data_IF_732923572077
#
_entry.id   IF_732923572077
#
_cell.length_a   1.000
_cell.length_b   1.000
_cell.length_c   1.000
_cell.angle_alpha   90.00
_cell.angle_beta   90.00
_cell.angle_gamma   90.00
#
_symmetry.space_group_name_H-M   'P 1'
#
loop_
_entity.id
_entity.type
_entity.pdbx_description
1 polymer ?
#
# COMPACT_ATOMS: atom_id res chain seq x y z
N UNK A 1 5.70 13.31 16.18
CA UNK A 1 5.01 12.76 14.46
C UNK A 1 4.52 14.01 13.86
N UNK A 2 5.17 13.81 11.88
CA UNK A 2 4.60 14.98 11.63
C UNK A 2 2.54 14.96 11.39
N UNK A 3 2.12 16.35 11.29
CA UNK A 3 1.01 16.35 11.35
C UNK A 3 0.41 15.69 10.35
N UNK A 4 -0.45 14.71 10.15
CA UNK A 4 -1.19 14.55 9.30
C UNK A 4 -1.38 15.18 7.85
N UNK A 5 -0.91 14.85 6.53
CA UNK A 5 -1.58 15.83 5.75
C UNK A 5 -2.78 16.01 5.69
N UNK A 6 -4.06 17.06 5.32
CA UNK A 6 -4.94 17.62 5.48
C UNK A 6 -5.97 16.25 4.20
N UNK A 7 -6.95 15.79 4.37
CA UNK A 7 -7.71 15.27 3.55
C UNK A 7 -7.89 16.47 2.26
N UNK A 8 -7.57 15.40 1.04
CA UNK A 8 -7.82 15.99 -0.26
C UNK A 8 -9.32 17.02 -0.70
N UNK A 9 -9.70 18.09 -0.92
CA UNK A 9 -11.01 18.26 -1.51
C UNK A 9 -11.57 17.58 -1.69
N UNK A 10 -12.57 16.78 -1.77
CA UNK A 10 -13.58 16.17 -2.93
C UNK A 10 -14.91 16.51 -2.94
N UNK A 11 -15.39 16.86 -3.94
CA UNK A 11 -16.79 16.79 -4.38
C UNK A 11 -17.38 15.34 -4.48
N UNK A 12 -19.02 15.48 -4.19
CA UNK A 12 -19.43 14.58 -4.19
C UNK A 12 -20.20 14.39 -5.78
N UNK A 13 -20.04 13.37 -6.48
CA UNK A 13 -20.71 13.26 -7.75
C UNK A 13 -21.94 12.42 -6.71
N UNK A 14 -23.47 13.28 -7.80
CA UNK A 14 -24.33 13.00 -7.19
C UNK A 14 -25.21 11.49 -8.03
N UNK A 15 -24.48 10.92 -8.91
CA UNK A 15 -24.94 10.07 -9.97
C UNK A 15 -24.01 8.70 -9.04
N UNK A 16 -22.86 9.13 -8.09
CA UNK A 16 -22.86 7.66 -7.27
C UNK A 16 -23.11 7.47 -6.26
N UNK A 17 -23.14 6.30 -5.57
CA UNK A 17 -23.89 6.14 -4.40
C UNK A 17 -22.60 6.48 -3.18
N UNK A 18 -23.18 7.11 -1.67
CA UNK A 18 -22.34 7.65 -0.64
C UNK A 18 -20.81 6.55 -0.59
N UNK A 19 -21.30 5.13 -0.49
CA UNK A 19 -20.18 4.28 -0.84
C UNK A 19 -18.89 4.79 -1.47
N UNK A 20 -19.56 4.96 -2.87
CA UNK A 20 -18.63 4.82 -4.13
C UNK A 20 -17.78 6.38 -4.16
N UNK A 21 -18.28 7.14 -3.92
CA UNK A 21 -17.81 8.47 -3.16
C UNK A 21 -16.79 8.06 -2.23
N UNK A 22 -17.09 8.09 -1.20
CA UNK A 22 -15.93 7.46 -0.22
C UNK A 22 -14.87 6.76 -0.33
N UNK A 23 -15.05 5.50 -1.55
CA UNK A 23 -14.17 5.23 -2.04
C UNK A 23 -13.20 5.96 -2.87
N UNK A 24 -13.85 6.41 -4.04
CA UNK A 24 -13.25 7.48 -5.08
C UNK A 24 -12.21 8.38 -3.95
N UNK A 25 -12.68 9.22 -2.96
CA UNK A 25 -11.98 9.79 -2.09
C UNK A 25 -10.78 9.48 -1.45
N UNK A 26 -11.01 7.97 -0.94
CA UNK A 26 -10.16 7.40 -0.40
C UNK A 26 -8.96 7.18 -1.42
N UNK A 27 -9.28 6.59 -2.69
CA UNK A 27 -8.09 6.52 -3.75
C UNK A 27 -7.18 7.62 -4.17
N UNK A 28 -7.90 9.21 -4.02
CA UNK A 28 -7.44 10.02 -3.96
C UNK A 28 -6.26 10.71 -2.80
N UNK A 29 -6.56 10.31 -1.52
CA UNK A 29 -6.57 9.97 -0.21
C UNK A 29 -4.54 8.94 0.01
N UNK A 30 -5.36 8.42 -0.85
CA UNK A 30 -4.35 7.14 -1.45
C UNK A 30 -2.78 7.61 -1.83
N UNK A 31 -3.05 8.76 -2.64
CA UNK A 31 -1.41 8.85 -3.57
C UNK A 31 -0.74 9.63 -2.17
N UNK A 32 -1.06 10.21 -1.05
CA UNK A 32 -0.26 11.09 0.20
C UNK A 32 0.49 10.08 0.71
N UNK A 33 0.39 8.45 0.21
CA UNK A 33 0.96 7.67 1.09
C UNK A 33 2.19 7.63 0.72
N UNK A 34 3.34 7.64 1.91
CA UNK A 34 5.39 7.42 1.27
C UNK A 34 5.92 6.01 1.00
N UNK A 35 4.45 5.02 0.72
CA UNK A 35 5.15 3.90 0.28
C UNK A 35 5.78 3.67 -0.51
N UNK A 36 6.72 2.49 -0.91
CA UNK A 36 7.15 2.21 -1.83
C UNK A 36 6.24 0.93 -2.43
N UNK A 37 5.66 0.34 -1.49
CA UNK A 37 5.31 -1.28 -1.76
C UNK A 37 3.62 -1.06 -2.18
N UNK A 38 3.30 -0.36 -2.39
CA UNK A 38 1.19 0.17 -2.96
C UNK A 38 1.32 1.06 -1.57
N UNK A 39 0.43 2.31 -2.36
CA UNK A 39 -0.28 3.25 -2.41
C UNK A 39 -1.54 2.79 -1.29
N UNK A 40 -1.79 3.29 0.06
CA UNK A 40 -3.09 3.02 0.52
C UNK A 40 -4.13 4.14 1.08
N UNK A 41 -5.08 4.27 0.99
CA UNK A 41 -6.08 5.29 2.08
C UNK A 41 -7.02 4.92 2.47
N UNK A 42 -7.48 4.86 3.40
CA UNK A 42 -8.74 4.76 4.49
C UNK A 42 -9.16 5.58 5.05
N UNK A 43 -10.74 6.06 5.31
CA UNK A 43 -11.48 6.92 5.89
C UNK A 43 -12.20 6.13 6.55
N UNK A 44 -12.81 6.18 7.88
CA UNK A 44 -13.68 6.03 8.75
C UNK A 44 -14.50 7.10 8.83
N UNK A 45 -16.16 6.62 8.53
CA UNK A 45 -17.00 7.29 8.80
C UNK A 45 -18.26 7.10 9.67
N UNK A 46 -18.74 8.05 9.90
CA UNK A 46 -20.26 7.96 10.59
C UNK A 46 -21.41 8.11 9.55
N UNK A 47 -22.28 6.17 9.72
CA UNK A 47 -22.97 6.22 8.57
C UNK A 47 -23.96 7.19 8.45
N UNK A 48 -24.50 8.02 10.12
CA UNK A 48 -25.85 8.19 10.11
C UNK A 48 -25.85 9.79 9.75
N UNK A 49 -24.22 10.42 10.11
CA UNK A 49 -24.13 11.69 9.82
C UNK A 49 -23.24 12.02 8.79
N UNK A 50 -22.83 10.86 7.95
CA UNK A 50 -22.23 11.21 6.65
C UNK A 50 -20.55 12.18 7.59
N UNK A 51 -20.23 12.34 8.46
CA UNK A 51 -19.22 12.79 8.85
C UNK A 51 -17.34 11.87 9.02
N UNK A 52 -16.82 12.46 8.18
CA UNK A 52 -15.61 11.86 8.58
C UNK A 52 -15.23 11.75 10.04
N UNK A 53 -15.01 10.67 10.74
CA UNK A 53 -14.25 10.88 11.89
C UNK A 53 -12.89 10.84 12.20
N UNK A 54 -11.92 10.14 11.25
CA UNK A 54 -10.61 9.66 10.54
C UNK A 54 -10.33 9.64 9.81
N UNK A 55 -9.05 9.55 8.94
CA UNK A 55 -8.61 9.36 7.83
C UNK A 55 -6.61 9.27 7.41
N UNK A 56 -6.65 7.96 6.89
CA UNK A 56 -4.86 8.14 6.85
C UNK A 56 -4.31 7.24 6.11
N UNK A 57 -2.89 6.86 5.50
CA UNK A 57 -2.71 6.39 4.08
C UNK A 57 -1.66 5.88 5.13
N UNK A 58 -1.10 4.38 4.59
CA UNK A 58 0.01 3.33 4.88
C UNK A 58 1.31 4.00 5.14
N UNK A 59 1.89 4.35 6.29
CA UNK A 59 2.72 4.81 6.77
C UNK A 59 4.28 3.79 6.80
N UNK A 60 5.44 4.23 6.51
CA UNK A 60 6.31 3.11 7.00
C UNK A 60 6.79 2.91 8.28
N UNK A 61 7.00 1.88 8.90
CA UNK A 61 7.50 1.67 10.65
C UNK A 61 8.90 2.13 10.39
N UNK A 62 9.06 3.22 10.51
CA UNK A 62 10.76 3.89 10.56
C UNK A 62 11.63 3.63 12.30
N UNK A 63 10.81 2.67 13.23
CA UNK A 63 11.45 2.60 14.19
C UNK A 63 12.14 0.70 14.10
N UNK A 64 11.69 -0.01 13.19
CA UNK A 64 12.66 -1.44 13.09
C UNK A 64 13.66 -1.48 13.08
N UNK A 65 14.77 -0.99 14.32
CA UNK A 65 16.29 -1.61 14.54
C UNK A 65 17.06 -2.48 13.64
N UNK A 66 16.48 -3.50 13.04
CA UNK A 66 16.44 -4.64 11.93
C UNK A 66 16.67 -4.12 10.45
N UNK A 67 17.42 -2.50 10.57
CA UNK A 67 17.63 -1.83 9.31
C UNK A 67 17.92 -2.64 7.81
N UNK A 68 18.68 -4.07 8.18
CA UNK A 68 19.11 -5.43 7.67
C UNK A 68 18.42 -5.80 6.86
N UNK A 69 16.97 -5.75 7.25
CA UNK A 69 15.64 -6.47 6.42
C UNK A 69 15.44 -5.56 5.37
N UNK A 70 15.49 -6.55 3.98
CA UNK A 70 15.16 -6.25 3.10
C UNK A 70 13.37 -5.61 2.45
N UNK A 71 12.75 -5.86 3.65
CA UNK A 71 11.30 -5.48 3.92
C UNK A 71 11.10 -4.26 4.82
N UNK A 72 11.24 -3.38 4.61
CA UNK A 72 10.77 -1.97 5.32
C UNK A 72 8.93 -2.25 6.12
N UNK A 73 9.09 -2.60 6.98
CA UNK A 73 7.43 -2.91 7.65
C UNK A 73 6.36 -1.61 7.27
N UNK A 74 4.99 -1.84 7.25
CA UNK A 74 4.83 -1.04 6.84
C UNK A 74 2.96 -0.76 7.92
N UNK A 75 2.57 0.62 8.46
CA UNK A 75 0.77 -0.05 8.90
C UNK A 75 0.81 0.28 7.91
N UNK A 76 -0.66 -0.58 7.53
CA UNK A 76 -1.56 -0.29 6.77
C UNK A 76 -2.54 1.43 7.03
N UNK A 77 -2.91 1.64 6.12
CA UNK A 77 -4.23 2.52 6.27
C UNK A 77 -5.18 2.57 7.09
N UNK A 78 -5.74 1.34 7.59
CA UNK A 78 -7.01 0.97 8.22
C UNK A 78 -6.23 1.42 9.44
N UNK A 79 -5.38 0.40 9.89
CA UNK A 79 -4.73 0.48 11.31
C UNK A 79 -4.16 1.70 12.01
N UNK A 80 -3.52 2.36 11.06
CA UNK A 80 -3.34 3.82 10.70
C UNK A 80 -4.35 4.46 11.44
N UNK A 81 -5.83 4.51 10.80
CA UNK A 81 -6.72 5.09 11.21
C UNK A 81 -7.19 5.16 12.24
N UNK A 82 -8.03 3.66 12.64
CA UNK A 82 -8.27 3.11 13.84
C UNK A 82 -7.16 3.40 14.85
N UNK A 83 -5.65 3.37 14.64
CA UNK A 83 -4.95 3.95 15.52
C UNK A 83 -4.97 5.75 16.22
N UNK A 84 -5.13 6.17 15.27
CA UNK A 84 -5.75 7.90 15.00
C UNK A 84 -6.78 7.79 15.80
N UNK A 85 -7.92 7.41 15.65
CA UNK A 85 -8.93 7.43 16.13
C UNK A 85 -9.48 6.92 17.29
N UNK A 86 -8.57 6.12 17.94
CA UNK A 86 -8.52 5.65 18.59
C UNK A 86 -7.30 6.27 20.44
N UNK A 87 -6.07 7.31 19.76
CA UNK A 87 -5.44 7.21 20.14
C UNK A 87 -4.49 6.04 20.75
N UNK A 88 -4.22 5.25 19.87
CA UNK A 88 -3.65 3.80 20.85
C UNK A 88 -2.31 3.91 19.48
N UNK A 89 -1.57 2.81 19.73
CA UNK A 89 -0.35 2.24 19.03
C UNK A 89 -0.47 1.25 18.64
N UNK A 90 -0.22 0.78 17.26
CA UNK A 90 -0.89 -0.85 16.67
C UNK A 90 0.17 -1.51 16.31
N UNK A 91 0.03 -2.87 16.16
CA UNK A 91 0.82 -3.89 15.20
C UNK A 91 -0.45 -4.49 14.60
N UNK A 92 0.33 -5.07 13.75
CA UNK A 92 0.27 -5.92 12.04
C UNK A 92 -1.24 -6.44 12.05
N UNK A 93 -2.68 -6.75 12.60
CA UNK A 93 -3.73 -7.09 13.03
C UNK A 93 -4.92 -6.03 12.07
N UNK A 94 -4.73 -5.31 11.27
CA UNK A 94 -5.76 -4.72 11.05
C UNK A 94 -7.21 -4.99 11.08
N UNK A 95 -7.69 -5.81 10.57
CA UNK A 95 -8.81 -6.39 10.84
C UNK A 95 -9.33 -6.56 12.05
N UNK A 96 -8.64 -7.45 13.09
CA UNK A 96 -8.98 -7.32 14.74
C UNK A 96 -9.28 -6.50 14.93
N UNK A 97 -8.38 -5.00 14.57
CA UNK A 97 -8.35 -3.47 15.24
C UNK A 97 -9.43 -3.48 14.91
N UNK A 98 -10.24 -2.99 13.79
CA UNK A 98 -11.57 -2.44 13.05
C UNK A 98 -12.57 -3.18 13.84
N UNK A 99 -12.62 -4.25 14.31
CA UNK A 99 -13.45 -4.99 14.86
C UNK A 99 -13.87 -4.74 16.33
N UNK A 100 -12.46 -4.60 16.79
CA UNK A 100 -12.52 -4.27 18.11
C UNK A 100 -12.73 -2.41 18.32
N UNK A 101 -12.85 -2.24 17.36
CA UNK A 101 -13.27 -0.84 17.36
C UNK A 101 -14.49 -0.43 17.21
N UNK A 102 -15.21 -1.69 16.64
CA UNK A 102 -16.79 -1.77 16.61
C UNK A 102 -17.55 -1.14 15.23
N UNK A 103 -16.53 -1.15 14.27
CA UNK A 103 -17.01 -0.76 12.92
C UNK A 103 -17.38 -2.14 12.52
N UNK A 104 -19.13 -1.71 12.05
CA UNK A 104 -20.33 -2.38 11.51
C UNK A 104 -20.22 -2.76 10.12
N UNK A 105 -19.34 -1.82 9.03
CA UNK A 105 -19.46 -2.33 7.74
C UNK A 105 -17.82 -1.91 7.18
N UNK A 106 -17.56 -2.56 6.52
CA UNK A 106 -16.09 -2.10 5.90
C UNK A 106 -16.16 -2.11 4.07
N UNK A 107 -16.03 -1.43 3.60
CA UNK A 107 -16.54 -1.14 1.88
C UNK A 107 -14.84 -1.17 1.14
N UNK A 108 -14.54 -2.31 0.48
CA UNK A 108 -13.52 -2.00 -0.36
C UNK A 108 -13.24 -1.80 -1.75
N UNK A 109 -12.04 -1.83 -2.59
CA UNK A 109 -11.91 -1.90 -3.78
C UNK A 109 -10.84 -2.48 -3.93
N UNK A 110 -10.86 -3.75 -4.66
CA UNK A 110 -10.31 -5.02 -5.31
C UNK A 110 -11.11 -6.45 -4.92
N UNK A 111 -10.81 -7.40 -5.34
CA UNK A 111 -11.10 -8.75 -5.86
C UNK A 111 -10.97 -10.04 -4.63
N UNK A 112 -10.11 -9.56 -3.31
CA UNK A 112 -9.60 -10.77 -2.62
C UNK A 112 -9.77 -10.48 -0.75
N UNK A 113 -10.69 -10.68 -0.74
CA UNK A 113 -11.11 -11.04 0.89
C UNK A 113 -10.59 -12.05 1.28
N UNK A 114 -9.61 -12.05 2.26
CA UNK A 114 -9.12 -13.56 2.28
C UNK A 114 -10.30 -14.33 3.08
N UNK A 115 -10.39 -15.44 2.80
CA UNK A 115 -11.74 -16.32 3.39
C UNK A 115 -11.64 -16.15 4.94
N UNK A 116 -10.58 -15.98 5.90
CA UNK A 116 -10.33 -15.95 7.28
C UNK A 116 -11.26 -14.98 7.71
N UNK A 117 -10.95 -13.78 6.75
CA UNK A 117 -11.56 -12.75 7.17
C UNK A 117 -12.80 -12.51 6.67
N UNK A 118 -13.75 -12.92 6.00
CA UNK A 118 -15.37 -13.03 5.43
C UNK A 118 -15.55 -13.57 6.43
N UNK A 119 -15.16 -15.10 7.20
CA UNK A 119 -15.71 -15.81 8.06
C UNK A 119 -15.38 -15.21 9.38
N UNK A 120 -14.54 -14.49 9.89
CA UNK A 120 -14.29 -13.57 11.14
C UNK A 120 -15.60 -12.61 11.07
N UNK A 121 -15.55 -12.00 9.61
CA UNK A 121 -16.44 -10.85 9.64
C UNK A 121 -18.19 -10.93 9.77
N UNK A 122 -18.53 -12.39 9.26
CA UNK A 122 -19.89 -12.98 9.14
C UNK A 122 -19.93 -13.51 10.95
N UNK A 123 -19.00 -13.88 11.74
CA UNK A 123 -19.07 -14.21 13.05
C UNK A 123 -19.52 -12.88 13.76
N UNK A 124 -18.75 -11.95 13.09
CA UNK A 124 -18.58 -10.75 14.19
C UNK A 124 -19.71 -9.88 14.08
N UNK A 125 -20.90 -10.22 12.94
CA UNK A 125 -21.79 -9.38 12.47
C UNK A 125 -21.34 -7.87 11.60
N UNK A 126 -20.12 -8.05 10.80
CA UNK A 126 -19.48 -7.12 10.09
C UNK A 126 -19.87 -7.55 8.67
N UNK A 127 -20.27 -6.34 8.13
CA UNK A 127 -21.03 -6.40 6.65
C UNK A 127 -19.55 -5.99 5.64
N UNK A 128 -19.25 -6.64 4.85
CA UNK A 128 -17.79 -6.99 3.95
C UNK A 128 -18.45 -6.27 2.38
N UNK A 129 -18.02 -5.31 2.11
CA UNK A 129 -18.85 -4.55 0.70
C UNK A 129 -17.44 -4.78 0.24
N UNK A 130 -17.29 -5.42 -1.03
CA UNK A 130 -16.54 -5.87 -2.25
C UNK A 130 -17.09 -4.76 -3.16
N UNK A 131 -16.58 -3.41 -3.96
CA UNK A 131 -16.92 -2.94 -5.41
C UNK A 131 -16.33 -3.26 -6.30
N UNK A 132 -17.00 -3.78 -7.40
CA UNK A 132 -16.02 -4.48 -8.72
C UNK A 132 -15.30 -3.72 -9.06
N UNK A 133 -13.93 -4.45 -9.62
CA UNK A 133 -13.20 -3.91 -10.58
C UNK A 133 -13.35 -2.82 -11.71
N UNK A 134 -14.37 -3.32 -12.20
CA UNK A 134 -14.92 -2.78 -13.54
C UNK A 134 -15.72 -1.62 -13.11
N UNK A 135 -15.95 -1.04 -12.22
CA UNK A 135 -16.07 -0.18 -11.55
C UNK A 135 -15.16 1.07 -11.12
N UNK A 136 -14.15 0.11 -10.69
CA UNK A 136 -12.29 0.18 -10.26
C UNK A 136 -12.17 1.42 -11.42
N UNK A 137 -12.33 1.22 -12.41
CA UNK A 137 -11.60 2.14 -13.70
C UNK A 137 -11.78 3.55 -13.71
N UNK A 138 -13.50 3.72 -13.19
CA UNK A 138 -13.62 5.19 -12.78
C UNK A 138 -13.10 5.57 -11.68
N UNK A 139 -12.81 4.66 -10.74
CA UNK A 139 -12.34 5.22 -9.24
C UNK A 139 -11.09 5.90 -9.53
N UNK A 140 -9.97 5.03 -10.49
CA UNK A 140 -8.60 5.22 -10.50
C UNK A 140 -8.25 6.56 -11.50
N UNK A 141 -9.32 6.45 -12.59
CA UNK A 141 -9.12 7.52 -13.47
C UNK A 141 -10.22 9.07 -12.64
N UNK A 142 -10.95 8.93 -12.10
CA UNK A 142 -11.17 10.08 -11.21
C UNK A 142 -9.85 10.22 -10.09
N UNK A 143 -9.24 9.36 -9.72
CA UNK A 143 -8.19 10.28 -8.93
C UNK A 143 -6.70 10.94 -9.32
N UNK A 144 -6.64 10.00 -10.99
CA UNK A 144 -5.73 10.53 -11.56
C UNK A 144 -6.33 11.93 -12.48
N UNK A 145 -7.74 11.82 -12.88
CA UNK A 145 -7.82 13.52 -12.80
C UNK A 145 -7.90 14.18 -12.15
N UNK A 146 -8.33 14.13 -10.41
CA UNK A 146 -8.17 14.91 -9.29
C UNK A 146 -6.90 15.14 -9.50
N UNK A 147 -5.73 14.55 -9.32
CA UNK A 147 -4.93 14.69 -9.43
C UNK A 147 -3.78 15.46 -10.30
N UNK A 148 -4.18 15.32 -11.79
CA UNK A 148 -4.09 15.82 -12.58
C UNK A 148 -4.65 17.47 -12.77
N UNK A 149 -5.71 17.65 -12.33
CA UNK A 149 -6.26 18.63 -11.93
C UNK A 149 -5.35 20.14 -11.26
N UNK A 150 -4.46 19.25 -10.14
CA UNK A 150 -3.27 19.58 -8.98
C UNK A 150 -2.44 19.68 -9.68
N UNK A 151 -1.91 19.55 -10.96
CA UNK A 151 -0.74 19.62 -11.38
C UNK A 151 0.30 18.35 -11.07
N UNK A 152 -0.37 17.52 -10.45
CA UNK A 152 0.39 16.06 -9.91
C UNK A 152 0.13 14.96 -10.80
N UNK A 153 1.91 14.60 -11.31
CA UNK A 153 1.66 13.80 -12.34
C UNK A 153 2.10 11.91 -11.72
N UNK A 154 1.77 10.88 -11.85
CA UNK A 154 2.40 9.83 -11.32
C UNK A 154 3.92 10.06 -10.76
N UNK A 155 4.69 10.72 -11.75
CA UNK A 155 5.92 10.45 -12.28
C UNK A 155 6.56 11.59 -11.21
N UNK A 156 6.02 12.73 -10.50
CA UNK A 156 6.08 13.53 -9.87
C UNK A 156 5.89 12.85 -8.17
N UNK A 157 4.50 12.26 -7.92
CA UNK A 157 4.38 11.42 -7.25
C UNK A 157 5.77 10.44 -6.58
N UNK A 158 6.02 9.73 -7.49
CA UNK A 158 7.28 9.07 -7.20
C UNK A 158 8.80 10.00 -7.18
N UNK A 159 8.41 11.12 -7.69
CA UNK A 159 9.88 11.57 -7.53
C UNK A 159 9.37 12.10 -6.11
N UNK A 160 8.42 12.36 -5.35
CA UNK A 160 8.20 12.83 -3.86
C UNK A 160 8.24 12.01 -2.86
N UNK A 161 7.89 10.56 -3.34
CA UNK A 161 8.42 9.41 -2.04
C UNK A 161 9.77 9.49 -2.28
N UNK A 162 10.24 9.05 -3.29
CA UNK A 162 11.76 9.02 -3.46
C UNK A 162 12.41 9.84 -2.29
N UNK A 163 12.17 11.51 -3.04
CA UNK A 163 12.98 12.60 -2.31
C UNK A 163 12.39 12.07 -0.73
N UNK A 164 11.34 11.92 -0.50
CA UNK A 164 10.84 11.78 0.93
C UNK A 164 11.75 10.56 1.91
N UNK A 165 11.66 9.41 1.03
CA UNK A 165 12.86 8.29 1.58
C UNK A 165 13.97 9.01 1.82
N UNK A 166 14.70 9.44 0.63
CA UNK A 166 16.47 9.65 0.76
C UNK A 166 16.76 11.11 1.80
N UNK A 167 15.72 11.80 2.20
CA UNK A 167 15.55 13.20 3.63
C UNK A 167 15.91 11.78 4.72
N UNK A 168 14.82 10.89 4.66
CA UNK A 168 14.47 10.43 6.13
C UNK A 168 15.67 9.22 6.27
N UNK A 169 16.17 8.94 5.43
CA UNK A 169 17.49 8.15 5.48
C UNK A 169 18.70 8.73 5.80
N UNK A 170 18.71 9.68 4.95
CA UNK A 170 19.70 10.73 6.07
C UNK A 170 19.71 11.22 7.31
N UNK A 171 18.47 11.27 7.45
CA UNK A 171 18.13 11.92 9.10
C UNK A 171 18.56 10.73 9.77
N UNK A 172 18.31 9.15 8.95
CA UNK A 172 18.57 7.95 10.07
C UNK A 172 19.74 7.69 10.42
N UNK A 173 20.77 7.87 9.47
CA UNK A 173 22.42 8.19 9.12
C UNK A 173 23.07 9.01 10.11
N UNK A 174 22.46 10.16 9.95
CA UNK A 174 23.10 11.24 10.96
C UNK A 174 22.87 10.90 12.40
N UNK A 175 21.56 10.43 12.48
CA UNK A 175 21.48 9.73 14.58
C UNK A 175 21.95 8.85 14.89
N UNK A 176 22.19 7.97 13.68
CA UNK A 176 23.09 6.78 13.93
C UNK A 176 24.72 7.31 14.51
N UNK A 177 25.17 7.93 13.64
CA UNK A 177 26.54 8.44 13.44
C UNK A 177 26.50 9.11 14.66
N UNK A 178 25.80 9.96 15.36
CA UNK A 178 25.72 10.70 16.66
C UNK A 178 25.59 9.90 17.76
N UNK A 179 24.83 9.07 17.92
CA UNK A 179 24.80 7.79 18.56
C UNK A 179 26.34 6.97 18.34
N UNK A 180 26.82 7.12 17.58
CA UNK A 180 28.18 5.83 17.55
C UNK A 180 27.50 4.59 16.93
N UNK A 181 26.01 4.51 16.40
CA UNK A 181 25.96 3.18 16.46
C UNK A 181 26.20 2.92 14.72
N UNK A 182 27.19 1.77 14.68
CA UNK A 182 27.96 1.56 13.36
C UNK A 182 26.48 0.93 12.38
N UNK A 183 25.93 1.79 11.68
CA UNK A 183 24.97 1.35 10.37
C UNK A 183 25.84 0.70 8.79
N UNK A 184 25.80 -0.44 9.32
CA UNK A 184 26.08 -1.14 8.18
C UNK A 184 25.50 -1.08 7.12
N UNK A 185 26.43 -0.29 5.91
CA UNK A 185 25.68 0.03 4.81
C UNK A 185 25.43 -0.84 4.01
N UNK A 186 26.31 -2.27 4.25
CA UNK A 186 25.83 -3.18 3.81
C UNK A 186 24.56 -4.11 4.03
N UNK A 187 23.83 -3.60 4.13
CA UNK A 187 22.34 -4.02 4.32
C UNK A 187 22.10 -5.33 2.68
N UNK A 188 22.79 -6.88 2.66
CA UNK A 188 22.44 -7.42 2.03
C UNK A 188 23.09 -6.82 0.26
N UNK A 189 24.32 -6.61 0.54
CA UNK A 189 24.97 -6.77 -0.86
C UNK A 189 25.36 -8.33 -0.41
N UNK A 190 24.61 -9.13 -1.56
CA UNK A 190 24.87 -10.09 -2.02
C UNK A 190 26.68 -9.91 -2.13
N UNK A 191 27.75 -10.05 -1.67
CA UNK A 191 28.78 -10.59 -1.77
C UNK A 191 28.34 -12.36 -2.56
N UNK A 192 28.48 -11.93 -4.10
CA UNK A 192 28.51 -13.17 -4.79
C UNK A 192 29.88 -14.47 -4.42
N UNK A 193 29.22 -15.18 -3.40
CA UNK A 193 29.71 -16.28 -3.31
C UNK A 193 30.22 -16.68 -4.72
N UNK A 194 31.47 -16.07 -5.67
CA UNK A 194 31.80 -16.84 -6.39
C UNK A 194 32.06 -17.98 -5.97
N UNK A 195 30.60 -18.68 -6.43
CA UNK A 195 30.18 -20.01 -6.69
C UNK A 195 31.73 -20.21 -7.61
N UNK A 196 33.12 -20.94 -7.11
CA UNK A 196 33.58 -21.65 -8.66
C UNK A 196 33.08 -22.80 -8.80
N UNK A 197 31.93 -22.30 -9.40
CA UNK A 197 31.61 -23.56 -10.65
C UNK A 197 32.69 -23.82 -11.51
N UNK A 198 33.32 -24.75 -11.24
CA UNK A 198 34.00 -25.36 -11.95
C UNK A 198 33.59 -26.09 -12.68
N UNK A 199 33.35 -25.47 -14.11
CA UNK A 199 32.86 -25.57 -15.87
C UNK A 199 33.58 -26.48 -16.17
N UNK A 200 33.29 -27.92 -15.67
CA UNK A 200 33.68 -29.12 -16.71
C UNK A 200 33.03 -28.66 -17.77
N UNK A 201 33.89 -28.32 -18.80
CA UNK A 201 33.34 -28.84 -20.56
C UNK A 201 32.36 -30.12 -20.79
N UNK A 202 31.21 -29.90 -20.97
CA UNK A 202 30.78 -30.90 -21.77
C UNK A 202 30.22 -30.17 -23.25
N UNK A 203 30.86 -30.61 -24.20
CA UNK A 203 30.61 -30.76 -25.64
C UNK A 203 29.58 -31.37 -25.61
N UNK A 204 28.84 -31.03 -26.59
CA UNK A 204 27.59 -31.91 -27.02
C UNK A 204 26.08 -31.08 -27.86
N UNK A 205 26.41 -30.39 -28.99
CA UNK A 205 26.34 -31.60 -30.16
C UNK A 205 24.60 -30.65 -30.55
N UNK A 206 24.76 -29.83 -31.79
CA UNK A 206 23.89 -29.44 -31.88
C UNK A 206 22.93 -30.46 -32.89
N UNK A 207 21.54 -30.46 -32.59
CA UNK A 207 20.52 -31.52 -33.14
C UNK A 207 19.53 -29.70 -33.04
N UNK A 208 19.74 -29.83 -34.86
CA UNK A 208 18.32 -28.98 -35.19
C UNK A 208 16.97 -29.93 -34.88
N UNK A 209 16.43 -29.65 -34.53
CA UNK A 209 14.89 -29.94 -35.07
C UNK A 209 14.01 -28.85 -35.57
N UNK A 210 13.68 -28.75 -36.70
CA UNK A 210 12.50 -28.49 -37.62
C UNK A 210 11.25 -28.41 -36.74
N UNK A 211 10.96 -26.29 -37.17
CA UNK A 211 9.63 -26.20 -36.58
C UNK A 211 8.46 -26.24 -37.86
N UNK A 212 7.86 -27.51 -38.00
CA UNK A 212 6.77 -28.17 -38.92
C UNK A 212 5.65 -27.06 -38.29
N UNK A 213 5.60 -26.14 -39.11
CA UNK A 213 4.20 -25.53 -39.22
C UNK A 213 3.10 -26.50 -38.88
N UNK A 214 1.81 -25.83 -38.47
CA UNK A 214 0.40 -26.24 -38.45
C UNK A 214 -0.17 -25.29 -38.38
N UNK A 215 -0.85 -24.98 -39.51
CA UNK A 215 -2.13 -24.29 -39.48
C UNK A 215 -3.44 -24.92 -39.27
N UNK A 216 -4.22 -23.58 -38.77
CA UNK A 216 -5.87 -24.35 -38.82
C UNK A 216 -6.24 -25.20 -37.54
N UNK A 217 -7.27 -24.02 -36.74
CA UNK A 217 -8.81 -24.72 -36.65
C UNK A 217 -9.99 -23.42 -36.73
N UNK A 218 -10.82 -23.67 -37.57
CA UNK A 218 -11.70 -22.54 -37.25
C UNK A 218 -12.44 -22.01 -36.24
#
# INVERSE_FOLDING_TARGET
METPLPLPPYEFDAALSTDDNYLAWACILARHSNSRKGHMGAIIVNPTTSQILSYANNTPLLFNASLIQKKIQEIHAEALCVSQAASIQLHSLCFMLLAAAGVKRIVHLNKYCPPVVAVSAKALGIEIRSVDFALDVNFNDRSRQFWASQGETAEMTRSRVDRWWDRWMQRIRTAADALGVKYDEDGGGRKKRKRDDGSQEKDGADEDVDEQEKEDAS
#
